data_IF_938637266644
#
_entry.id   IF_938637266644
#
_cell.length_a   1.000
_cell.length_b   1.000
_cell.length_c   1.000
_cell.angle_alpha   90.00
_cell.angle_beta   90.00
_cell.angle_gamma   90.00
#
_symmetry.space_group_name_H-M   'P 1'
#
loop_
_entity.id
_entity.type
_entity.pdbx_description
1 polymer ?
#
# COMPACT_ATOMS: atom_id res chain seq x y z
N UNK A 1 -7.15 8.35 19.97
CA UNK A 1 -5.78 8.75 19.03
C UNK A 1 -7.15 8.19 17.66
N UNK A 2 -8.13 8.99 17.18
CA UNK A 2 -9.39 8.55 16.58
C UNK A 2 -8.85 8.61 15.22
N UNK A 3 -7.75 8.25 15.01
CA UNK A 3 -7.47 7.77 13.11
C UNK A 3 -7.50 6.39 13.17
N UNK A 4 -8.00 5.94 11.84
CA UNK A 4 -8.09 4.85 11.54
C UNK A 4 -6.62 4.17 10.83
N UNK A 5 -6.22 3.17 11.07
CA UNK A 5 -5.44 2.50 10.49
C UNK A 5 -5.32 2.10 8.82
N UNK A 6 -4.82 2.45 8.06
CA UNK A 6 -4.78 3.31 6.62
C UNK A 6 -4.05 1.67 5.85
N UNK A 7 -3.11 0.16 6.53
CA UNK A 7 -2.76 -0.06 5.83
C UNK A 7 -1.36 -0.20 6.12
N UNK A 8 -0.73 -1.35 5.37
CA UNK A 8 0.51 -1.37 4.72
C UNK A 8 0.83 -0.91 3.47
N UNK A 9 2.25 -0.14 3.47
CA UNK A 9 2.94 0.59 2.43
C UNK A 9 4.10 -0.32 2.05
N UNK A 10 4.31 -0.36 0.91
CA UNK A 10 5.56 -1.28 0.21
C UNK A 10 6.72 0.22 -0.14
N UNK A 11 8.05 0.00 0.57
CA UNK A 11 8.62 1.29 0.73
C UNK A 11 9.89 0.59 0.01
N UNK A 12 10.86 0.22 1.01
CA UNK A 12 11.96 0.16 1.30
C UNK A 12 12.47 -1.09 -0.09
N UNK A 13 11.78 -1.94 0.03
CA UNK A 13 11.90 -2.94 -0.70
C UNK A 13 10.95 -3.74 -1.56
N UNK A 14 11.14 -4.50 -2.76
CA UNK A 14 10.35 -5.71 -3.23
C UNK A 14 10.16 -6.22 -2.78
N UNK A 15 8.96 -7.16 -2.62
CA UNK A 15 8.34 -8.46 -1.95
C UNK A 15 9.22 -9.59 -2.94
N UNK A 16 8.76 -10.89 -2.64
CA UNK A 16 9.26 -12.03 -3.17
C UNK A 16 8.46 -12.06 -4.53
N UNK A 17 8.77 -12.62 -5.38
CA UNK A 17 8.61 -12.74 -6.90
C UNK A 17 6.53 -12.92 -6.93
N UNK A 18 6.32 -13.96 -5.95
CA UNK A 18 4.88 -14.41 -5.67
C UNK A 18 4.62 -13.66 -4.39
N UNK A 19 5.23 -12.39 -3.89
CA UNK A 19 4.28 -11.60 -3.29
C UNK A 19 3.77 -10.26 -3.84
N UNK A 20 3.36 -9.23 -2.92
CA UNK A 20 2.13 -8.35 -3.14
C UNK A 20 3.00 -7.61 -4.19
N UNK A 21 4.61 -7.13 -4.24
CA UNK A 21 4.78 -6.02 -4.79
C UNK A 21 6.40 -6.56 -5.19
N UNK A 22 6.17 -7.02 -5.91
CA UNK A 22 7.33 -7.92 -7.26
C UNK A 22 8.13 -6.88 -7.83
N UNK A 23 7.41 -6.33 -8.69
CA UNK A 23 8.40 -4.95 -9.37
C UNK A 23 8.17 -3.40 -9.05
N UNK A 24 8.50 -2.71 -9.52
CA UNK A 24 9.16 -1.59 -9.05
C UNK A 24 7.49 -0.78 -9.20
N UNK A 25 6.81 -1.02 -10.71
CA UNK A 25 5.60 -0.39 -11.12
C UNK A 25 4.57 -0.71 -9.77
N UNK A 26 5.08 -2.32 -9.60
CA UNK A 26 3.55 -2.85 -8.15
C UNK A 26 3.32 -2.06 -7.01
N UNK A 27 5.09 -1.86 -6.59
CA UNK A 27 5.14 -1.02 -5.29
C UNK A 27 4.63 0.26 -5.45
N UNK A 28 4.87 0.89 -6.55
CA UNK A 28 4.17 1.98 -6.71
C UNK A 28 2.68 2.32 -6.71
N UNK A 29 2.27 1.39 -7.56
CA UNK A 29 0.67 1.20 -7.34
C UNK A 29 0.05 0.76 -6.42
N UNK A 30 0.23 0.20 -5.42
CA UNK A 30 -0.45 -0.86 -4.95
C UNK A 30 -0.07 0.70 -3.30
N UNK A 31 1.09 1.21 -3.10
CA UNK A 31 1.29 2.07 -2.32
C UNK A 31 0.76 3.46 -2.12
N UNK A 32 -0.01 3.88 -3.71
CA UNK A 32 -0.37 4.87 -4.08
C UNK A 32 -1.81 4.65 -4.26
N UNK A 33 -2.45 2.93 -4.42
CA UNK A 33 -3.97 2.73 -4.01
C UNK A 33 -4.00 3.01 -2.84
N UNK A 34 -3.44 2.89 -1.92
CA UNK A 34 -3.72 2.05 -0.30
C UNK A 34 -3.54 3.88 0.25
N UNK A 35 -2.95 5.10 -0.34
CA UNK A 35 -3.05 6.39 0.43
C UNK A 35 -4.48 6.65 0.11
N UNK A 36 -4.35 6.71 -1.82
CA UNK A 36 -5.94 7.01 -1.95
C UNK A 36 -6.99 6.14 -1.25
N UNK A 37 -6.95 5.10 -0.70
CA UNK A 37 -8.00 4.00 -0.18
C UNK A 37 -8.23 5.31 1.35
N UNK A 38 -7.19 5.39 1.92
CA UNK A 38 -7.01 5.47 3.12
C UNK A 38 -7.89 7.30 3.02
N UNK A 39 -7.24 8.24 2.64
CA UNK A 39 -7.29 9.28 1.82
C UNK A 39 -9.42 9.24 1.71
N UNK A 40 -9.75 8.24 0.97
CA UNK A 40 -11.20 8.49 0.37
C UNK A 40 -11.99 8.13 1.75
N UNK A 41 -11.69 7.71 3.11
CA UNK A 41 -12.81 7.13 3.75
C UNK A 41 -12.69 5.36 3.51
N UNK A 42 -12.45 4.58 2.84
CA UNK A 42 -12.40 3.78 2.37
C UNK A 42 -11.27 2.51 3.42
N UNK A 43 -12.05 2.53 4.28
CA UNK A 43 -11.67 0.90 5.40
C UNK A 43 -10.78 -0.20 4.44
N UNK A 44 -9.75 -0.44 4.67
CA UNK A 44 -8.99 -1.56 3.82
C UNK A 44 -9.11 -2.68 5.27
#
# INVERSE_FOLDING_TARGET
>A
TGAAYGGVLYVDSLSAASGAVPTYLDLLRVTSSTVVKGLSGGSN
#
